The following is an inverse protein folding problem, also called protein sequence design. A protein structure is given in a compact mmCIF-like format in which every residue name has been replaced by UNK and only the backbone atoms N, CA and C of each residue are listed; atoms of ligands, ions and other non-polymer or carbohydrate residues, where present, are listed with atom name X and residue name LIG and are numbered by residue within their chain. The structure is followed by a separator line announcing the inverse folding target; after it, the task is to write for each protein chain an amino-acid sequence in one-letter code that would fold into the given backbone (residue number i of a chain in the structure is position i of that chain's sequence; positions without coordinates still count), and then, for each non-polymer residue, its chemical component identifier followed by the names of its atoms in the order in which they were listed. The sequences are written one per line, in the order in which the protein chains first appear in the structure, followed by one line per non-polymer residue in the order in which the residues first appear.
data_IF_885219519044
#
_entry.id   IF_885219519044
#
_cell.length_a   1.000
_cell.length_b   1.000
_cell.length_c   1.000
_cell.angle_alpha   90.00
_cell.angle_beta   90.00
_cell.angle_gamma   90.00
#
_symmetry.space_group_name_H-M   'P 1'
#
loop_
_entity.id
_entity.type
_entity.pdbx_description
1 polymer ?
#
# COMPACT_ATOMS: atom_id res chain seq x y z
N UNK A 1 16.93 28.73 29.77
CA UNK A 1 15.30 27.94 29.93
C UNK A 1 14.97 26.57 28.80
N UNK A 2 14.93 26.39 27.70
CA UNK A 2 14.86 25.42 26.83
C UNK A 2 15.82 24.31 27.25
N UNK A 3 16.99 24.45 27.51
CA UNK A 3 18.31 23.53 27.70
C UNK A 3 17.82 22.72 29.13
N UNK A 4 17.15 23.60 30.18
CA UNK A 4 16.56 22.48 31.25
C UNK A 4 14.98 22.06 31.25
N UNK A 5 14.09 22.82 30.47
CA UNK A 5 12.88 21.99 30.02
C UNK A 5 13.54 20.70 29.42
N UNK A 6 14.35 20.87 28.11
CA UNK A 6 14.63 19.15 27.96
C UNK A 6 15.51 18.29 28.41
N UNK A 7 16.42 19.19 29.68
CA UNK A 7 16.81 18.06 30.44
C UNK A 7 16.03 17.39 31.46
N UNK A 8 14.77 18.08 32.04
CA UNK A 8 13.63 17.43 32.65
C UNK A 8 12.95 16.70 31.98
N UNK A 9 12.79 17.32 30.96
CA UNK A 9 11.69 15.93 30.07
C UNK A 9 12.68 14.81 29.74
N UNK A 10 13.58 14.90 29.57
CA UNK A 10 14.55 13.78 29.23
C UNK A 10 14.76 12.53 30.51
N UNK A 11 15.12 13.05 31.86
CA UNK A 11 15.00 12.86 32.92
C UNK A 11 13.78 12.26 33.11
N UNK A 12 12.36 13.05 33.27
CA UNK A 12 11.23 12.89 33.35
C UNK A 12 11.00 11.50 32.83
N UNK A 13 11.34 11.63 31.59
CA UNK A 13 11.02 9.67 30.07
C UNK A 13 12.01 8.86 30.36
N UNK A 14 13.06 8.96 31.24
CA UNK A 14 14.12 8.18 31.63
C UNK A 14 13.31 7.28 32.92
N UNK A 15 12.63 8.41 34.39
CA UNK A 15 12.04 7.65 34.92
C UNK A 15 10.91 6.95 34.72
N UNK A 16 10.35 7.60 34.25
CA UNK A 16 8.96 6.70 33.45
C UNK A 16 9.26 5.25 33.19
N UNK A 17 10.09 5.26 32.07
CA UNK A 17 10.44 3.73 31.58
C UNK A 17 11.06 3.00 32.62
N UNK A 18 12.23 3.24 33.74
CA UNK A 18 12.57 2.83 34.41
C UNK A 18 11.56 2.26 35.27
N UNK A 19 10.18 3.03 35.47
CA UNK A 19 8.86 2.88 36.49
C UNK A 19 8.23 1.65 36.10
N UNK A 20 8.13 1.58 34.72
CA UNK A 20 7.24 0.85 33.97
C UNK A 20 7.29 0.03 32.77
N UNK A 21 9.01 0.22 32.61
CA UNK A 21 9.63 -1.10 32.23
C UNK A 21 8.85 -2.57 32.75
N UNK A 22 8.42 -3.29 31.83
CA UNK A 22 8.15 -5.04 31.93
C UNK A 22 9.70 -6.09 31.79
N UNK A 23 9.87 -6.87 32.38
CA UNK A 23 11.30 -7.63 31.89
C UNK A 23 10.74 -8.63 30.70
N UNK A 24 11.31 -9.21 29.79
CA UNK A 24 11.15 -10.20 29.09
C UNK A 24 11.28 -11.71 29.87
N UNK A 25 10.33 -12.25 31.01
CA UNK A 25 10.28 -13.17 31.16
C UNK A 25 10.62 -14.72 30.69
N UNK A 26 10.13 -14.31 28.97
CA UNK A 26 10.34 -15.45 28.10
C UNK A 26 11.47 -15.61 28.05
N UNK A 27 12.27 -17.15 27.05
CA UNK A 27 13.41 -17.10 26.70
C UNK A 27 13.67 -16.85 24.81
N UNK A 28 12.13 -16.91 24.53
CA UNK A 28 12.13 -16.67 23.42
C UNK A 28 11.99 -14.97 22.82
N UNK A 29 13.21 -14.68 22.00
CA UNK A 29 12.71 -13.24 21.26
C UNK A 29 11.96 -12.51 21.01
N UNK A 30 11.88 -11.46 21.63
CA UNK A 30 10.97 -10.14 21.52
C UNK A 30 10.82 -9.16 20.29
N UNK A 31 9.83 -9.16 19.55
CA UNK A 31 9.88 -8.29 18.60
C UNK A 31 8.59 -6.84 18.85
N UNK A 32 8.93 -5.51 18.81
CA UNK A 32 8.32 -4.58 18.71
C UNK A 32 7.71 -4.40 17.39
N UNK A 33 6.37 -4.84 16.46
CA UNK A 33 6.01 -4.22 15.29
C UNK A 33 5.39 -3.07 15.51
N UNK A 34 5.87 -1.68 14.78
CA UNK A 34 5.30 -0.07 15.24
C UNK A 34 5.13 0.01 13.75
N UNK A 35 3.77 0.95 13.83
CA UNK A 35 3.43 1.72 13.43
C UNK A 35 2.40 3.18 13.77
N UNK A 36 2.69 3.97 13.55
CA UNK A 36 1.89 5.05 14.08
C UNK A 36 0.15 5.48 13.08
N UNK A 37 -0.61 4.18 12.74
CA UNK A 37 -1.54 4.24 11.71
C UNK A 37 -2.42 2.75 11.84
N UNK A 38 -2.88 2.97 11.50
CA UNK A 38 -4.25 1.47 11.07
C UNK A 38 -3.56 0.45 10.74
N UNK A 39 -3.58 -0.54 11.58
CA UNK A 39 -3.17 -1.83 11.37
C UNK A 39 -3.90 -2.47 10.15
N UNK A 40 -5.17 -2.42 10.01
CA UNK A 40 -5.97 -2.56 8.90
C UNK A 40 -5.59 -2.34 7.36
N UNK A 41 -4.97 -1.00 7.37
CA UNK A 41 -4.56 -0.52 6.69
C UNK A 41 -2.90 -0.27 6.35
N UNK A 42 -2.01 -1.46 7.15
CA UNK A 42 -0.52 -1.46 7.28
C UNK A 42 -0.25 -2.82 6.66
N UNK A 43 -0.91 -3.05 5.38
CA UNK A 43 -0.25 -4.83 5.16
C UNK A 43 1.22 -5.35 5.09
N UNK A 44 1.85 -4.29 4.80
CA UNK A 44 3.45 -4.65 4.82
C UNK A 44 4.18 -4.90 6.47
N UNK A 45 3.48 -3.87 7.52
CA UNK A 45 3.68 -3.99 9.03
C UNK A 45 3.16 -5.55 9.24
N UNK A 46 1.69 -5.72 9.01
CA UNK A 46 1.30 -7.31 9.69
C UNK A 46 1.81 -8.12 8.45
N UNK A 47 2.81 -8.12 7.50
CA UNK A 47 3.20 -9.26 6.53
C UNK A 47 4.68 -9.13 7.56
N UNK A 48 5.32 -8.04 8.41
CA UNK A 48 6.96 -8.10 9.30
C UNK A 48 6.21 -8.98 10.40
N UNK A 49 4.88 -8.85 10.92
CA UNK A 49 4.41 -9.56 11.95
C UNK A 49 4.18 -10.62 11.78
N UNK A 50 3.69 -11.28 10.66
CA UNK A 50 3.96 -12.68 10.11
C UNK A 50 5.04 -13.36 10.01
N UNK A 51 5.88 -12.79 9.56
CA UNK A 51 7.25 -13.31 9.03
C UNK A 51 8.04 -13.41 10.38
N UNK A 52 8.53 -12.97 11.16
CA UNK A 52 8.58 -12.67 12.47
C UNK A 52 8.14 -13.79 13.58
N UNK A 53 6.61 -14.00 13.57
CA UNK A 53 6.40 -14.87 14.11
C UNK A 53 6.65 -16.53 13.74
N UNK A 54 6.62 -16.73 12.27
CA UNK A 54 7.06 -17.93 11.68
C UNK A 54 8.71 -18.17 12.02
N UNK A 55 9.46 -16.89 12.39
CA UNK A 55 10.78 -17.35 12.76
C UNK A 55 10.42 -17.32 14.56
N UNK A 56 9.86 -17.60 15.19
CA UNK A 56 9.63 -17.86 16.45
C UNK A 56 9.88 -16.51 17.37
N UNK A 57 9.49 -15.57 16.85
CA UNK A 57 9.89 -14.09 17.59
C UNK A 57 8.63 -14.05 18.40
N UNK A 58 8.37 -13.55 19.74
CA UNK A 58 7.37 -13.25 20.23
C UNK A 58 7.16 -11.77 19.71
N UNK A 59 5.61 -11.82 18.94
CA UNK A 59 5.37 -10.29 18.10
C UNK A 59 4.67 -9.90 19.04
N UNK A 60 4.60 -8.12 19.14
CA UNK A 60 3.32 -7.03 19.47
C UNK A 60 3.76 -6.66 18.83
N UNK A 61 2.56 -6.02 17.61
CA UNK A 61 2.00 -5.92 16.70
C UNK A 61 1.63 -4.44 17.58
N UNK A 62 1.89 -3.27 16.84
CA UNK A 62 1.72 -1.88 18.23
C UNK A 62 0.94 -0.85 16.66
N UNK A 63 -0.45 -0.55 16.96
CA UNK A 63 -0.59 0.63 15.80
C UNK A 63 -2.20 0.96 16.75
N UNK A 64 -2.92 1.54 15.47
CA UNK A 64 -4.33 1.56 15.74
C UNK A 64 -5.00 0.96 14.93
N UNK A 65 -6.20 0.33 16.00
CA UNK A 65 -7.23 -0.98 15.63
C UNK A 65 -8.24 -0.57 14.80
N UNK A 66 -8.38 0.34 14.00
CA UNK A 66 -9.38 1.17 13.32
C UNK A 66 -10.33 0.21 12.08
N UNK A 67 -9.43 -0.05 11.39
CA UNK A 67 -10.23 -1.28 10.63
C UNK A 67 -9.96 -2.84 11.07
N UNK A 68 -10.60 -3.61 10.29
CA UNK A 68 -10.53 -5.16 10.39
C UNK A 68 -9.33 -5.53 9.98
N UNK A 69 -8.65 -6.36 10.63
CA UNK A 69 -7.72 -6.85 10.56
C UNK A 69 -7.86 -8.14 9.59
N UNK A 70 -6.76 -8.28 8.43
CA UNK A 70 -6.67 -9.96 7.85
C UNK A 70 -6.72 -10.75 8.96
N UNK A 71 -7.09 -12.07 8.16
CA UNK A 71 -7.82 -13.23 8.52
C UNK A 71 -6.33 -13.88 9.65
N UNK A 72 -5.49 -14.15 9.08
CA UNK A 72 -4.15 -14.43 8.81
C UNK A 72 -3.61 -13.91 10.42
N UNK A 73 -3.92 -12.52 10.65
CA UNK A 73 -3.33 -11.68 12.19
C UNK A 73 -4.22 -11.98 12.92
N UNK A 74 -5.65 -11.91 12.78
CA UNK A 74 -6.84 -12.19 14.04
C UNK A 74 -6.97 -13.17 14.08
N UNK A 75 -7.11 -14.60 13.56
CA UNK A 75 -6.91 -15.98 13.89
C UNK A 75 -5.36 -16.31 14.47
N UNK A 76 -4.49 -15.59 14.65
CA UNK A 76 -3.09 -16.14 14.71
C UNK A 76 -2.89 -15.36 16.34
N UNK A 77 -2.97 -16.35 17.44
CA UNK A 77 -2.64 -16.20 18.65
C UNK A 77 -1.25 -15.71 19.27
N UNK A 78 -0.19 -15.83 18.43
CA UNK A 78 0.78 -15.84 18.49
C UNK A 78 1.61 -14.28 18.28
N UNK A 79 0.51 -13.38 17.66
CA UNK A 79 1.01 -11.96 17.51
C UNK A 79 -0.01 -11.09 18.61
N UNK A 80 0.49 -10.43 19.18
CA UNK A 80 -0.43 -9.76 20.26
C UNK A 80 -0.38 -8.79 19.58
N UNK A 81 -1.62 -8.37 19.78
CA UNK A 81 -2.22 -6.50 19.03
C UNK A 81 -2.29 -5.69 20.07
N UNK A 82 -1.33 -4.55 19.87
CA UNK A 82 -1.27 -3.93 21.24
C UNK A 82 -1.84 -2.11 20.22
N UNK A 83 -3.19 -2.09 21.14
CA UNK A 83 -3.90 -1.08 20.06
C UNK A 83 -3.23 0.49 20.75
N UNK A 84 -3.15 1.25 19.99
CA UNK A 84 -2.91 2.99 20.13
C UNK A 84 -3.85 3.65 20.99
N UNK A 85 -3.91 4.42 21.70
CA UNK A 85 -5.02 5.77 21.82
C UNK A 85 -5.02 6.49 20.88
N UNK A 86 -6.23 6.82 19.98
CA UNK A 86 -6.27 7.59 19.00
C UNK A 86 -6.65 9.03 19.62
N UNK A 87 -5.58 10.28 18.93
CA UNK A 87 -5.62 11.55 19.18
C UNK A 87 -7.09 11.74 19.79
N UNK A 88 -7.87 12.86 20.48
CA UNK A 88 -9.08 12.99 20.21
C UNK A 88 -9.15 14.24 19.35
N UNK A 89 -10.58 14.57 19.00
CA UNK A 89 -11.19 15.29 18.26
C UNK A 89 -11.26 16.70 18.50
N UNK A 90 -9.89 17.87 18.76
CA UNK A 90 -10.33 18.75 18.91
C UNK A 90 -10.95 20.47 18.71
N UNK A 91 -12.02 20.36 18.67
CA UNK A 91 -12.70 21.82 18.08
C UNK A 91 -11.90 22.91 18.49
N UNK A 92 -11.91 23.86 17.47
CA UNK A 92 -12.15 25.43 18.34
C UNK A 92 -10.12 26.15 18.55
N UNK A 93 -9.70 25.00 18.28
CA UNK A 93 -8.28 25.60 18.45
C UNK A 93 -7.91 25.82 17.09
N UNK A 94 -6.36 26.72 17.34
CA UNK A 94 -5.35 26.92 16.01
C UNK A 94 -4.77 25.22 15.50
N UNK A 95 -4.98 25.55 14.05
CA UNK A 95 -4.33 23.91 13.76
C UNK A 95 -2.77 23.46 13.71
N UNK A 96 -1.86 24.50 14.01
CA UNK A 96 -0.54 24.17 14.33
C UNK A 96 -0.70 23.65 16.04
N UNK A 97 -1.73 24.49 16.59
CA UNK A 97 -1.79 23.74 18.51
C UNK A 97 -2.26 22.28 18.18
N UNK A 98 -3.24 21.87 17.44
CA UNK A 98 -3.82 20.69 17.22
C UNK A 98 -2.40 19.36 16.79
N UNK A 99 -1.56 20.13 16.19
CA UNK A 99 -0.65 19.44 15.49
C UNK A 99 0.49 19.00 16.26
N UNK A 100 0.54 20.15 17.21
CA UNK A 100 1.59 19.67 18.54
C UNK A 100 1.07 19.17 19.63
N UNK A 101 -0.55 19.15 19.51
CA UNK A 101 -1.09 18.54 20.96
C UNK A 101 -0.88 17.14 20.79
N UNK A 102 -1.34 16.59 19.12
CA UNK A 102 -1.29 15.13 18.62
C UNK A 102 -0.06 14.43 18.49
N UNK A 103 0.98 15.34 18.35
CA UNK A 103 2.62 14.86 18.21
C UNK A 103 3.15 14.39 19.73
N UNK A 104 2.13 15.29 20.68
CA UNK A 104 2.46 14.75 22.16
C UNK A 104 1.89 14.01 22.57
N UNK A 105 0.74 13.86 22.33
CA UNK A 105 -0.10 12.69 22.29
C UNK A 105 0.34 11.38 22.27
N UNK A 106 1.16 11.31 20.45
CA UNK A 106 1.36 9.88 20.23
C UNK A 106 2.81 9.87 20.46
N UNK A 107 3.38 10.56 20.78
CA UNK A 107 4.59 9.95 21.70
C UNK A 107 4.28 9.78 22.99
N UNK A 108 3.66 10.26 24.13
CA UNK A 108 3.06 9.57 25.25
C UNK A 108 2.52 8.37 25.31
N UNK A 109 1.47 8.16 24.12
CA UNK A 109 0.68 6.88 23.90
C UNK A 109 1.46 5.87 23.86
N UNK A 110 2.32 6.15 22.82
CA UNK A 110 3.44 5.41 22.22
C UNK A 110 4.70 4.92 22.85
N UNK A 111 4.84 5.88 23.68
CA UNK A 111 6.17 5.67 25.09
C UNK A 111 5.88 4.72 26.03
N UNK A 112 4.19 5.30 26.82
CA UNK A 112 3.70 4.14 27.26
C UNK A 112 3.27 2.84 27.04
N UNK A 113 2.87 2.78 25.97
CA UNK A 113 2.45 1.37 25.42
C UNK A 113 3.57 0.26 25.17
N UNK A 114 4.97 0.83 24.59
CA UNK A 114 6.40 0.19 24.96
C UNK A 114 6.67 0.06 25.86
N UNK A 115 6.33 1.05 27.02
CA UNK A 115 7.33 0.60 28.01
C UNK A 115 6.87 -1.07 29.14
N UNK A 116 5.04 -0.82 28.83
CA UNK A 116 4.35 -1.63 29.40
C UNK A 116 4.45 -3.44 28.92
N UNK A 117 4.77 -3.19 27.75
CA UNK A 117 5.68 -4.32 26.88
C UNK A 117 6.16 -5.31 27.49
N UNK A 118 6.68 -6.56 27.72
CA UNK A 118 7.88 -7.12 27.60
C UNK A 118 9.36 -6.48 26.92
N UNK A 119 10.42 -6.40 27.35
CA UNK A 119 11.27 -6.14 26.89
C UNK A 119 11.75 -6.50 25.48
N UNK A 120 11.42 -5.90 24.44
CA UNK A 120 12.22 -5.95 23.30
C UNK A 120 13.56 -6.47 22.64
N UNK A 121 14.18 -7.54 22.44
CA UNK A 121 15.07 -7.42 21.14
C UNK A 121 15.18 -6.72 19.78
N UNK A 122 14.26 -6.46 19.70
CA UNK A 122 13.97 -5.51 18.36
C UNK A 122 13.08 -4.52 18.28
N UNK A 123 12.97 -3.60 17.91
CA UNK A 123 12.02 -2.45 17.69
C UNK A 123 11.66 -1.78 16.01
N UNK A 124 10.90 -2.76 15.21
CA UNK A 124 11.14 -2.04 14.07
C UNK A 124 9.79 -1.44 13.42
N UNK A 125 9.77 -0.09 13.30
CA UNK A 125 9.19 1.03 13.14
C UNK A 125 8.84 1.08 12.01
N UNK A 126 7.86 1.24 11.36
CA UNK A 126 6.99 2.19 9.84
C UNK A 126 7.81 3.36 9.81
N UNK A 127 8.16 3.88 8.83
CA UNK A 127 8.53 5.40 8.25
C UNK A 127 7.77 5.77 7.01
N UNK A 128 6.21 6.77 6.66
CA UNK A 128 6.21 7.23 8.04
C UNK A 128 5.38 6.87 8.89
N UNK A 129 4.68 7.70 9.71
CA UNK A 129 5.43 8.86 10.11
C UNK A 129 6.75 9.10 11.12
N UNK A 130 7.37 9.59 10.65
CA UNK A 130 8.79 9.77 11.22
C UNK A 130 8.57 10.67 12.42
N UNK A 131 7.66 11.77 12.92
CA UNK A 131 7.26 12.15 14.26
C UNK A 131 6.16 12.14 15.10
N UNK A 132 6.16 11.53 15.63
CA UNK A 132 7.10 11.33 16.97
C UNK A 132 7.87 9.62 16.68
N UNK A 133 7.20 8.73 16.05
CA UNK A 133 7.28 7.34 16.13
C UNK A 133 9.24 7.02 16.13
N UNK A 134 9.49 7.73 15.24
CA UNK A 134 11.05 7.19 15.21
C UNK A 134 11.15 7.34 16.48
N UNK A 135 11.93 8.94 17.06
CA UNK A 135 12.41 9.33 18.04
C UNK A 135 11.76 8.28 19.36
N UNK A 136 10.33 7.95 19.44
CA UNK A 136 9.71 7.48 20.80
C UNK A 136 10.52 5.62 21.06
N UNK A 137 10.54 4.96 19.56
CA UNK A 137 11.15 3.56 19.55
C UNK A 137 12.71 3.81 19.34
N UNK A 138 13.42 4.55 19.10
CA UNK A 138 14.62 4.94 19.48
C UNK A 138 15.11 5.41 21.06
N UNK A 139 14.53 5.86 21.52
CA UNK A 139 14.38 5.94 22.85
C UNK A 139 14.47 5.08 23.84
N UNK A 140 13.50 4.33 23.46
CA UNK A 140 12.65 2.72 23.57
C UNK A 140 13.91 1.86 23.30
N UNK A 141 14.70 1.67 22.51
CA UNK A 141 15.53 0.75 21.90
C UNK A 141 16.49 1.15 22.95
N UNK A 142 17.38 2.15 22.84
CA UNK A 142 18.31 2.69 23.73
C UNK A 142 18.27 2.33 25.12
N UNK A 143 16.85 2.68 25.56
CA UNK A 143 16.62 2.65 27.40
C UNK A 143 16.25 1.03 27.56
N UNK A 144 16.10 0.09 26.83
CA UNK A 144 15.73 -1.06 26.76
C UNK A 144 16.84 -2.07 26.85
N UNK A 145 17.90 -1.51 25.51
CA UNK A 145 19.27 -1.99 25.12
C UNK A 145 18.44 -3.68 24.22
N UNK A 146 17.29 -2.86 23.40
CA UNK A 146 16.91 -3.46 22.25
C UNK A 146 17.51 -2.48 21.03
N UNK A 147 17.43 -3.28 19.98
CA UNK A 147 17.54 -2.72 18.33
C UNK A 147 16.90 -1.94 18.01
N UNK A 148 17.13 -1.25 17.12
CA UNK A 148 16.04 -0.43 16.12
C UNK A 148 16.20 -1.01 14.53
N UNK A 149 14.91 -1.47 14.56
CA UNK A 149 14.60 -1.05 12.77
C UNK A 149 13.74 -0.33 12.27
N UNK A 150 14.35 0.80 11.45
CA UNK A 150 13.55 1.28 10.40
C UNK A 150 13.29 1.22 9.20
N UNK A 151 11.75 0.83 8.63
CA UNK A 151 11.35 0.72 7.86
C UNK A 151 11.26 1.70 6.87
N UNK A 152 11.51 2.01 5.65
CA UNK A 152 11.27 3.10 4.99
C UNK A 152 10.79 2.71 3.84
N UNK A 153 9.62 3.88 3.81
CA UNK A 153 8.23 3.23 2.69
C UNK A 153 8.35 5.22 1.84
N UNK A 154 8.30 5.96 2.37
CA UNK A 154 8.51 7.58 1.92
C UNK A 154 9.19 7.98 3.40
N UNK A 155 9.46 9.59 3.00
CA UNK A 155 10.06 10.85 3.24
C UNK A 155 8.58 11.36 4.60
N UNK A 156 8.83 11.60 5.53
CA UNK A 156 7.55 12.08 6.34
C UNK A 156 7.70 13.73 5.88
N UNK A 157 8.83 14.30 5.80
CA UNK A 157 9.04 15.20 5.40
C UNK A 157 8.17 15.95 4.19
N UNK A 158 8.51 14.68 2.97
CA UNK A 158 7.95 14.81 2.29
C UNK A 158 6.60 14.92 1.29
N UNK A 159 5.66 14.62 2.46
CA UNK A 159 4.10 14.40 2.77
C UNK A 159 3.98 15.22 3.58
N UNK A 160 4.54 16.07 4.38
CA UNK A 160 4.31 17.14 4.51
C UNK A 160 4.38 18.54 3.60
N UNK A 161 5.36 17.92 2.79
CA UNK A 161 5.64 19.12 1.56
C UNK A 161 4.72 19.09 0.70
N UNK A 162 4.00 18.09 0.62
CA UNK A 162 2.55 18.24 -0.29
C UNK A 162 1.35 19.72 0.38
N UNK A 163 1.58 19.60 1.62
CA UNK A 163 0.83 21.28 2.24
C UNK A 163 1.66 22.28 1.75
N UNK A 164 2.87 22.25 2.74
CA UNK A 164 3.94 23.54 2.84
C UNK A 164 4.27 24.01 1.53
N UNK A 165 4.81 22.84 1.00
CA UNK A 165 5.83 22.89 -0.17
C UNK A 165 7.18 23.00 0.61
N UNK A 166 7.88 22.35 -0.56
CA UNK A 166 9.73 22.16 -0.40
C UNK A 166 10.85 23.05 0.51
N UNK A 167 9.74 24.41 0.16
CA UNK A 167 10.90 25.26 0.41
C UNK A 167 10.27 26.13 1.89
N UNK A 168 9.37 25.38 2.55
CA UNK A 168 8.96 25.72 3.83
C UNK A 168 9.83 25.48 5.25
N UNK A 169 9.99 25.94 5.86
CA UNK A 169 11.33 26.15 7.24
C UNK A 169 10.54 25.01 7.93
N UNK A 170 9.72 24.42 8.38
CA UNK A 170 9.42 23.03 9.29
C UNK A 170 9.48 22.03 8.26
N UNK A 171 9.15 21.52 6.79
CA UNK A 171 9.69 20.85 6.28
C UNK A 171 10.77 20.45 6.45
N UNK A 172 12.10 21.89 5.89
CA UNK A 172 13.54 21.43 6.07
C UNK A 172 13.82 20.80 7.52
N UNK A 173 13.54 21.50 8.51
CA UNK A 173 13.56 21.06 9.78
C UNK A 173 12.88 19.54 9.95
N UNK A 174 11.67 18.89 9.84
CA UNK A 174 11.41 17.78 9.58
C UNK A 174 12.11 16.87 8.77
N UNK A 175 12.29 17.21 7.57
CA UNK A 175 13.74 16.76 6.94
C UNK A 175 15.16 16.18 7.60
N UNK A 176 15.78 17.85 8.17
CA UNK A 176 16.87 17.23 8.78
C UNK A 176 16.81 16.45 10.62
N UNK A 177 15.72 16.27 11.11
CA UNK A 177 15.32 15.37 12.24
C UNK A 177 15.60 13.83 11.32
N UNK A 178 14.79 13.72 10.61
CA UNK A 178 14.23 12.21 9.79
C UNK A 178 15.65 11.91 9.24
N UNK A 179 16.65 12.30 8.32
CA UNK A 179 18.02 12.26 8.77
C UNK A 179 18.89 11.80 9.70
N UNK A 180 19.27 12.75 10.84
CA UNK A 180 19.74 12.68 11.95
C UNK A 180 19.20 11.40 12.03
N UNK A 181 17.92 10.92 12.63
CA UNK A 181 17.18 9.83 13.38
C UNK A 181 17.85 8.62 12.60
N UNK A 182 17.00 9.17 11.36
CA UNK A 182 17.90 7.44 11.04
C UNK A 182 19.35 6.92 10.97
N UNK A 183 19.77 7.68 11.22
CA UNK A 183 21.57 7.39 11.05
C UNK A 183 21.80 6.39 12.64
N UNK A 184 20.63 6.86 13.69
CA UNK A 184 20.89 6.05 14.79
C UNK A 184 20.40 4.39 14.65
N UNK A 185 19.73 4.10 13.57
CA UNK A 185 18.75 2.53 13.84
C UNK A 185 20.28 1.32 13.41
N UNK A 186 19.75 0.22 14.12
CA UNK A 186 21.45 -0.64 14.17
C UNK A 186 20.91 -1.09 12.45
N UNK A 187 19.67 -1.65 12.12
CA UNK A 187 18.90 -1.77 10.86
C UNK A 187 18.27 -0.95 9.99
N UNK A 188 18.56 -0.73 8.72
CA UNK A 188 17.23 0.58 7.72
C UNK A 188 17.26 -0.56 6.66
N UNK A 189 15.91 -0.97 6.54
CA UNK A 189 15.21 -1.51 5.22
C UNK A 189 14.46 -0.22 4.27
N UNK A 190 13.96 -0.37 3.11
CA UNK A 190 13.40 0.39 2.56
C UNK A 190 12.98 -0.30 1.14
N UNK A 191 11.73 0.38 0.37
CA UNK A 191 11.01 -0.33 -0.29
C UNK A 191 11.69 -0.60 -1.78
N UNK A 192 13.01 0.55 -2.35
CA UNK A 192 13.28 0.61 -3.37
C UNK A 192 14.73 1.18 -3.53
N UNK A 193 15.41 0.06 -4.43
CA UNK A 193 17.15 0.64 -4.64
C UNK A 193 17.16 2.30 -5.08
N UNK A 194 16.55 2.71 -5.45
CA UNK A 194 16.44 3.97 -5.69
C UNK A 194 16.62 4.97 -4.28
N UNK A 195 15.51 4.26 -3.25
CA UNK A 195 15.37 5.16 -2.23
C UNK A 195 16.93 4.41 -1.15
N UNK A 196 17.17 3.36 -1.28
CA UNK A 196 18.51 3.02 -0.58
C UNK A 196 19.58 3.85 -1.05
N UNK A 197 20.35 4.21 -2.19
CA UNK A 197 20.93 5.13 -2.98
C UNK A 197 20.71 6.77 -2.31
N UNK A 198 19.48 6.99 -2.24
CA UNK A 198 19.18 7.95 -1.58
C UNK A 198 19.18 8.14 -0.36
N UNK A 199 19.03 7.35 0.84
CA UNK A 199 19.14 7.23 2.05
C UNK A 199 21.02 7.38 2.57
N UNK A 200 21.71 6.78 1.68
CA UNK A 200 22.76 6.44 1.68
C UNK A 200 23.80 7.77 1.66
N UNK A 201 23.32 8.64 0.46
CA UNK A 201 23.57 9.94 0.42
C UNK A 201 23.65 10.62 1.67
N UNK A 202 22.52 10.42 2.89
CA UNK A 202 22.25 11.18 3.75
C UNK A 202 22.94 10.20 5.07
N UNK A 203 24.23 9.36 4.92
CA UNK A 203 24.80 8.53 5.81
C UNK A 203 24.09 7.54 6.28
N UNK A 204 22.94 7.15 5.45
CA UNK A 204 21.78 5.67 6.25
C UNK A 204 22.16 4.54 5.22
N UNK A 205 22.38 3.77 5.80
CA UNK A 205 22.82 2.49 4.79
C UNK A 205 21.59 1.24 5.11
N UNK A 206 20.52 1.60 4.20
CA UNK A 206 19.35 0.72 3.65
C UNK A 206 19.92 -0.56 3.25
N UNK A 207 19.15 -1.37 3.58
CA UNK A 207 19.07 -2.88 3.00
C UNK A 207 18.10 -2.60 1.81
N UNK A 208 17.73 -3.24 0.64
CA UNK A 208 16.04 -3.39 -0.15
C UNK A 208 15.56 -4.46 0.10
N UNK A 209 14.25 -4.26 0.97
CA UNK A 209 13.23 -5.10 1.19
C UNK A 209 12.29 -4.81 -0.05
N UNK A 210 11.94 -4.96 -1.24
CA UNK A 210 10.67 -5.11 -1.94
C UNK A 210 9.63 -5.66 -1.87
N UNK A 211 8.92 -4.78 -1.40
CA UNK A 211 7.19 -5.62 -1.73
C UNK A 211 6.64 -6.48 -2.94
N UNK A 212 6.22 -7.38 -2.49
CA UNK A 212 5.62 -8.81 -2.79
C UNK A 212 4.37 -9.22 -2.63
N UNK A 213 3.81 -9.91 -3.28
CA UNK A 213 2.43 -10.16 -2.86
C UNK A 213 2.34 -11.30 -2.03
N UNK A 214 1.48 -11.76 -0.87
CA UNK A 214 1.18 -12.71 -0.09
C UNK A 214 0.76 -13.63 -0.90
N UNK A 215 0.33 -15.25 -0.33
CA UNK A 215 -0.39 -15.93 -1.14
C UNK A 215 -1.78 -15.69 -0.82
N UNK A 216 -2.32 -14.76 -0.40
CA UNK A 216 -3.61 -14.41 -0.75
C UNK A 216 -4.16 -14.03 -2.12
N UNK A 217 -2.82 -13.88 -2.89
CA UNK A 217 -3.12 -13.36 -4.34
C UNK A 217 -3.43 -14.69 -5.67
N UNK A 218 -4.15 -15.28 -5.94
CA UNK A 218 -3.80 -15.81 -6.76
C UNK A 218 -4.67 -15.87 -8.16
N UNK A 219 -4.23 -16.18 -9.27
CA UNK A 219 -4.98 -16.00 -10.40
C UNK A 219 -6.28 -17.38 -10.47
N UNK A 220 -7.32 -16.39 -10.51
CA UNK A 220 -8.70 -17.11 -10.58
C UNK A 220 -8.78 -17.88 -11.59
N UNK A 221 -9.70 -18.74 -11.03
CA UNK A 221 -10.35 -19.77 -12.01
C UNK A 221 -11.30 -18.84 -13.10
N UNK A 222 -12.07 -19.58 -14.09
CA UNK A 222 -12.71 -18.55 -15.29
C UNK A 222 -14.12 -19.29 -14.17
N UNK A 223 -14.13 -20.13 -13.35
CA UNK A 223 -15.69 -20.39 -12.26
C UNK A 223 -15.27 -19.02 -11.09
N UNK A 224 -14.43 -19.33 -10.66
CA UNK A 224 -13.81 -17.48 -9.48
C UNK A 224 -14.96 -16.51 -9.82
N UNK A 225 -14.10 -16.50 -11.04
CA UNK A 225 -14.06 -14.80 -12.10
C UNK A 225 -15.56 -14.74 -11.98
N UNK A 226 -16.63 -15.95 -12.58
CA UNK A 226 -17.95 -15.70 -13.23
C UNK A 226 -19.09 -15.59 -11.74
N UNK A 227 -18.38 -16.54 -10.51
CA UNK A 227 -18.98 -16.10 -9.39
C UNK A 227 -18.56 -14.75 -8.76
N UNK A 228 -17.86 -14.44 -8.45
CA UNK A 228 -17.23 -12.59 -7.99
C UNK A 228 -17.96 -12.00 -9.15
N UNK A 229 -18.30 -11.79 -10.41
CA UNK A 229 -18.54 -10.94 -11.54
C UNK A 229 -20.33 -11.25 -11.17
N UNK A 230 -20.62 -12.14 -11.06
CA UNK A 230 -22.16 -12.68 -10.66
C UNK A 230 -22.96 -11.94 -9.23
N UNK A 231 -21.58 -11.97 -8.47
CA UNK A 231 -21.88 -11.63 -6.87
C UNK A 231 -21.33 -9.80 -7.78
N UNK A 232 -21.30 -8.79 -8.21
CA UNK A 232 -21.21 -8.13 -8.55
C UNK A 232 -22.23 -6.80 -8.48
N UNK A 233 -23.19 -8.51 -9.42
CA UNK A 233 -24.51 -8.11 -10.09
C UNK A 233 -25.21 -7.90 -8.59
N UNK A 234 -25.69 -9.10 -7.85
CA UNK A 234 -26.37 -9.51 -7.00
C UNK A 234 -26.35 -8.77 -5.59
N UNK A 235 -24.65 -8.46 -5.19
CA UNK A 235 -24.72 -7.83 -3.70
C UNK A 235 -24.19 -6.65 -3.62
N UNK A 236 -23.36 -6.63 -5.04
CA UNK A 236 -22.67 -4.53 -4.95
C UNK A 236 -23.82 -3.99 -5.82
N UNK A 237 -24.92 -4.61 -6.47
CA UNK A 237 -25.44 -3.41 -7.58
C UNK A 237 -25.46 -3.24 -8.55
N UNK A 238 -24.33 -3.73 -9.21
CA UNK A 238 -23.63 -2.59 -10.25
C UNK A 238 -24.45 -4.04 -11.65
N UNK A 239 -25.36 -3.32 -12.36
CA UNK A 239 -26.24 -3.83 -13.28
C UNK A 239 -24.74 -3.85 -14.48
N UNK A 240 -24.43 -3.06 -14.83
CA UNK A 240 -23.41 -2.93 -15.71
C UNK A 240 -22.41 -4.06 -16.13
N UNK A 241 -22.48 -5.50 -14.93
CA UNK A 241 -22.16 -6.76 -15.03
C UNK A 241 -23.12 -7.93 -15.44
N UNK A 242 -24.57 -6.94 -15.93
CA UNK A 242 -25.65 -8.15 -15.89
C UNK A 242 -25.65 -8.57 -16.88
N UNK A 243 -25.73 -10.31 -17.61
CA UNK A 243 -26.05 -10.61 -18.88
C UNK A 243 -27.43 -10.99 -19.14
N UNK A 244 -27.22 -11.20 -20.02
CA UNK A 244 -28.51 -11.56 -21.05
C UNK A 244 -29.61 -12.89 -20.28
N UNK A 245 -28.92 -13.52 -19.93
CA UNK A 245 -29.34 -14.67 -19.09
C UNK A 245 -28.95 -14.69 -17.54
N UNK A 246 -30.57 -15.84 -16.75
CA UNK A 246 -29.63 -15.68 -15.27
C UNK A 246 -28.85 -16.22 -14.70
N UNK A 247 -27.86 -17.10 -15.35
CA UNK A 247 -26.69 -16.91 -14.87
C UNK A 247 -25.49 -16.88 -16.15
N UNK A 248 -25.41 -15.45 -16.27
CA UNK A 248 -24.70 -14.93 -17.57
C UNK A 248 -24.34 -13.81 -16.91
N UNK A 249 -22.84 -13.13 -17.11
CA UNK A 249 -22.73 -11.65 -17.15
C UNK A 249 -22.65 -11.09 -18.45
N UNK A 250 -22.25 -9.83 -18.22
CA UNK A 250 -21.65 -9.06 -19.65
C UNK A 250 -20.07 -9.56 -20.34
N UNK A 251 -19.13 -10.41 -19.77
CA UNK A 251 -18.29 -11.12 -19.28
C UNK A 251 -18.32 -12.90 -19.62
N UNK A 252 -18.97 -13.49 -19.10
CA UNK A 252 -18.97 -14.66 -18.88
C UNK A 252 -20.45 -15.47 -18.79
N UNK A 253 -20.41 -16.41 -19.35
CA UNK A 253 -21.72 -17.39 -19.66
C UNK A 253 -21.65 -18.96 -19.63
N UNK A 254 -22.12 -19.46 -18.88
CA UNK A 254 -22.72 -21.00 -18.84
C UNK A 254 -22.77 -21.40 -20.33
N UNK A 255 -22.21 -22.50 -20.50
CA UNK A 255 -22.01 -23.21 -22.53
C UNK A 255 -22.90 -24.26 -22.16
N UNK A 256 -23.68 -25.02 -23.24
CA UNK A 256 -24.55 -25.99 -23.36
C UNK A 256 -23.95 -27.40 -22.59
N UNK A 257 -22.91 -26.94 -22.13
CA UNK A 257 -22.06 -28.59 -21.38
C UNK A 257 -21.95 -28.01 -20.02
N UNK A 258 -22.42 -26.95 -19.46
CA UNK A 258 -22.24 -26.47 -18.34
C UNK A 258 -20.85 -25.98 -17.94
N UNK A 259 -20.12 -25.89 -18.56
CA UNK A 259 -18.49 -24.68 -18.92
C UNK A 259 -18.89 -23.55 -18.74
N UNK A 260 -18.28 -22.78 -17.68
CA UNK A 260 -18.37 -21.48 -17.77
C UNK A 260 -17.15 -20.89 -18.64
N UNK A 261 -17.58 -20.01 -19.57
CA UNK A 261 -16.37 -19.63 -21.04
C UNK A 261 -16.96 -18.19 -20.66
N UNK A 262 -15.85 -17.12 -21.44
CA UNK A 262 -15.75 -15.89 -21.77
C UNK A 262 -16.81 -15.44 -22.86
N UNK A 263 -17.82 -14.44 -22.69
CA UNK A 263 -17.99 -13.80 -23.71
C UNK A 263 -17.08 -13.29 -25.27
N UNK A 264 -17.39 -13.96 -26.91
CA UNK A 264 -16.63 -13.14 -27.41
C UNK A 264 -17.21 -11.46 -27.66
N UNK A 265 -17.79 -10.91 -27.43
CA UNK A 265 -18.23 -9.66 -27.33
C UNK A 265 -17.85 -9.13 -26.21
N UNK A 266 -17.32 -9.16 -25.02
CA UNK A 266 -17.56 -9.23 -23.75
C UNK A 266 -16.32 -7.66 -23.72
N UNK A 267 -17.28 -6.41 -22.87
CA UNK A 267 -15.96 -5.67 -22.67
C UNK A 267 -14.73 -5.66 -21.76
N UNK A 268 -13.67 -4.85 -22.06
CA UNK A 268 -12.36 -4.85 -21.19
C UNK A 268 -12.49 -4.67 -19.70
N UNK A 269 -12.33 -5.07 -18.66
CA UNK A 269 -12.20 -4.74 -18.07
C UNK A 269 -10.87 -3.67 -17.56
N UNK A 270 -11.08 -2.57 -16.47
CA UNK A 270 -9.49 -1.82 -16.95
C UNK A 270 -10.27 -1.80 -14.96
N UNK A 271 -9.05 -2.14 -13.95
CA UNK A 271 -9.11 -1.42 -12.67
C UNK A 271 -8.20 -0.53 -11.99
N UNK A 272 -8.64 -0.15 -11.49
CA UNK A 272 -7.70 1.03 -10.88
C UNK A 272 -7.52 0.86 -9.20
N UNK A 273 -7.18 1.09 -8.22
CA UNK A 273 -7.59 0.59 -6.87
C UNK A 273 -6.47 1.86 -6.23
N UNK A 274 -7.60 2.62 -5.51
CA UNK A 274 -6.85 3.81 -4.72
C UNK A 274 -7.11 3.76 -3.13
N UNK A 275 -6.36 4.90 -2.76
CA UNK A 275 -6.63 5.39 -1.56
C UNK A 275 -7.50 7.06 -1.88
N UNK A 276 -7.64 7.31 -2.87
CA UNK A 276 -8.54 8.59 -2.82
C UNK A 276 -8.09 9.95 -2.91
N UNK A 277 -6.95 10.04 -2.42
CA UNK A 277 -5.80 11.17 -1.76
C UNK A 277 -5.41 11.83 -2.76
N UNK A 278 -4.34 12.84 -2.20
CA UNK A 278 -4.04 13.65 -3.09
C UNK A 278 -2.68 13.63 -4.30
N UNK A 279 -2.37 12.07 -3.65
CA UNK A 279 -0.89 11.66 -4.06
C UNK A 279 -1.44 11.36 -5.46
N UNK A 280 -2.62 10.90 -6.05
CA UNK A 280 -3.23 9.95 -7.35
C UNK A 280 -3.72 11.10 -7.73
N UNK A 281 -3.48 11.36 -9.29
CA UNK A 281 -4.19 12.37 -10.07
C UNK A 281 -5.22 11.61 -10.68
N UNK A 282 -6.36 11.41 -10.63
CA UNK A 282 -7.76 11.02 -10.87
C UNK A 282 -8.02 11.46 -12.67
N UNK A 283 -7.45 12.74 -12.39
CA UNK A 283 -7.88 13.44 -13.74
C UNK A 283 -7.08 12.61 -15.03
N UNK A 284 -5.93 11.93 -14.97
CA UNK A 284 -5.28 11.89 -15.46
C UNK A 284 -5.90 10.34 -16.18
N UNK A 285 -6.27 9.36 -15.70
CA UNK A 285 -7.40 8.45 -15.97
C UNK A 285 -8.67 8.52 -16.60
N UNK A 286 -9.20 9.30 -16.08
CA UNK A 286 -10.56 10.28 -16.67
C UNK A 286 -10.18 10.98 -17.86
N UNK A 287 -9.15 11.56 -18.00
CA UNK A 287 -9.42 12.26 -19.39
C UNK A 287 -8.35 11.70 -20.09
N UNK A 288 -7.85 10.68 -20.24
CA UNK A 288 -7.86 9.27 -20.77
C UNK A 288 -8.78 8.26 -21.43
N UNK A 289 -9.60 8.60 -20.42
CA UNK A 289 -11.08 7.74 -20.90
C UNK A 289 -11.79 8.65 -21.64
N UNK A 290 -11.64 9.80 -21.74
CA UNK A 290 -12.45 10.91 -22.37
C UNK A 290 -12.06 10.34 -23.84
N UNK A 291 -10.75 11.17 -23.76
CA UNK A 291 -10.08 10.77 -25.21
C UNK A 291 -10.12 9.57 -25.72
N UNK A 292 -10.33 8.19 -24.98
CA UNK A 292 -10.80 7.10 -25.95
C UNK A 292 -11.80 7.12 -26.13
N UNK A 293 -12.90 7.66 -25.49
CA UNK A 293 -14.52 7.73 -26.21
C UNK A 293 -14.81 8.39 -27.00
N UNK A 294 -13.92 9.80 -27.15
CA UNK A 294 -13.93 10.44 -28.10
C UNK A 294 -13.33 10.09 -29.32
N UNK A 295 -12.16 9.10 -29.37
CA UNK A 295 -11.19 8.59 -30.76
C UNK A 295 -12.53 8.43 -31.81
N UNK A 296 -12.47 8.87 -32.88
CA UNK A 296 -12.74 8.93 -34.38
C UNK A 296 -12.74 6.94 -34.85
N UNK A 297 -12.09 6.59 -34.10
CA UNK A 297 -11.65 4.89 -34.53
C UNK A 297 -12.88 3.74 -34.55
N UNK A 298 -13.64 3.55 -35.12
CA UNK A 298 -15.59 3.11 -35.07
C UNK A 298 -15.51 1.50 -34.57
N UNK A 299 -14.12 0.95 -34.11
CA UNK A 299 -13.91 -0.60 -33.91
C UNK A 299 -13.01 -1.01 -32.32
N UNK A 300 -12.93 0.45 -31.68
CA UNK A 300 -12.58 0.34 -29.89
C UNK A 300 -13.21 -0.56 -28.84
N UNK A 301 -12.86 -1.38 -28.43
CA UNK A 301 -13.76 -2.16 -27.26
C UNK A 301 -14.19 -1.20 -26.49
N UNK A 302 -15.43 -1.72 -26.25
CA UNK A 302 -16.00 -1.15 -24.45
C UNK A 302 -15.21 -1.60 -23.38
N UNK A 303 -15.29 -0.67 -22.26
CA UNK A 303 -14.34 -0.25 -21.15
C UNK A 303 -15.63 -0.56 -19.92
N UNK A 304 -14.74 -1.17 -19.65
CA UNK A 304 -15.71 -1.35 -17.78
C UNK A 304 -14.31 -0.95 -16.77
N UNK A 305 -14.41 0.10 -16.34
CA UNK A 305 -13.69 1.11 -15.54
C UNK A 305 -13.98 0.49 -14.42
N UNK A 306 -13.36 -0.38 -13.01
CA UNK A 306 -13.48 -0.19 -11.90
C UNK A 306 -12.37 0.18 -11.24
N UNK A 307 -12.78 1.48 -10.22
CA UNK A 307 -12.30 2.38 -9.19
C UNK A 307 -12.86 1.61 -7.97
N UNK A 308 -11.88 1.06 -7.12
CA UNK A 308 -12.20 0.55 -6.11
C UNK A 308 -11.47 0.75 -4.93
N UNK A 309 -12.16 1.51 -3.77
CA UNK A 309 -11.04 2.41 -2.58
C UNK A 309 -11.86 2.78 -1.91
N UNK A 310 -11.05 3.73 -0.98
CA UNK A 310 -11.75 4.65 -0.02
C UNK A 310 -10.91 5.69 0.50
N UNK A 311 -11.48 6.63 0.46
CA UNK A 311 -10.55 8.45 0.72
C UNK A 311 -11.73 9.27 0.68
N UNK A 312 -11.03 10.42 0.85
CA UNK A 312 -11.72 11.82 0.92
C UNK A 312 -12.14 12.38 -0.43
N UNK A 313 -11.26 12.02 -1.85
CA UNK A 313 -12.01 12.86 -2.62
C UNK A 313 -12.80 11.84 -3.75
N UNK A 314 -13.26 10.58 -3.44
CA UNK A 314 -14.05 9.66 -3.77
C UNK A 314 -15.18 10.08 -4.38
N UNK A 315 -16.11 10.87 -4.00
CA UNK A 315 -17.74 11.40 -4.11
C UNK A 315 -17.48 12.78 -4.85
N UNK A 316 -16.65 13.59 -5.38
CA UNK A 316 -16.34 14.50 -5.57
C UNK A 316 -15.59 13.98 -6.93
N UNK A 317 -14.83 12.92 -7.02
CA UNK A 317 -14.87 12.02 -8.78
C UNK A 317 -15.73 11.45 -9.52
N UNK A 318 -16.84 10.71 -8.38
CA UNK A 318 -17.95 10.17 -9.21
C UNK A 318 -19.10 10.98 -9.31
N UNK A 319 -19.13 12.44 -9.03
CA UNK A 319 -19.79 13.10 -9.30
C UNK A 319 -19.19 14.33 -10.69
N UNK A 320 -17.77 14.07 -10.68
CA UNK A 320 -17.39 14.76 -12.24
C UNK A 320 -18.01 13.82 -12.98
N UNK A 321 -17.39 12.56 -12.82
CA UNK A 321 -18.03 11.38 -13.79
C UNK A 321 -19.31 11.22 -14.41
N UNK A 322 -20.08 11.41 -13.62
CA UNK A 322 -21.15 11.37 -13.81
C UNK A 322 -22.29 12.77 -14.31
N UNK A 323 -21.42 13.87 -14.09
CA UNK A 323 -21.42 15.13 -14.89
C UNK A 323 -21.19 15.35 -16.42
N UNK A 324 -20.11 14.60 -16.76
CA UNK A 324 -19.08 14.25 -18.03
C UNK A 324 -19.74 12.62 -18.19
N UNK A 325 -20.85 12.14 -18.18
CA UNK A 325 -20.98 10.98 -18.61
C UNK A 325 -21.11 10.87 -20.29
N UNK A 326 -21.84 11.87 -21.30
CA UNK A 326 -22.11 12.01 -22.34
C UNK A 326 -20.91 11.87 -23.20
N UNK A 327 -19.51 12.23 -22.41
CA UNK A 327 -18.05 12.06 -22.72
C UNK A 327 -17.43 10.86 -22.86
N UNK A 328 -18.06 9.57 -22.08
CA UNK A 328 -17.87 8.36 -22.22
C UNK A 328 -18.47 7.29 -22.62
N UNK A 329 -19.01 7.95 -24.01
CA UNK A 329 -20.08 6.65 -24.68
C UNK A 329 -19.79 5.55 -24.52
N UNK A 330 -18.18 4.69 -24.77
CA UNK A 330 -18.04 3.16 -24.79
C UNK A 330 -17.56 3.11 -23.17
N UNK A 331 -17.61 3.56 -22.59
CA UNK A 331 -16.91 3.98 -21.38
C UNK A 331 -17.31 3.68 -19.84
N UNK A 332 -18.08 2.46 -19.43
CA UNK A 332 -18.81 2.75 -17.73
C UNK A 332 -17.78 2.50 -16.61
N UNK A 333 -18.29 3.23 -15.82
CA UNK A 333 -17.90 3.09 -14.34
C UNK A 333 -18.14 2.49 -12.92
N UNK A 334 -17.56 1.81 -12.62
CA UNK A 334 -18.07 1.23 -10.95
C UNK A 334 -16.93 1.68 -9.86
N UNK A 335 -17.34 2.10 -8.97
CA UNK A 335 -16.58 2.13 -8.02
C UNK A 335 -16.70 1.87 -6.50
N UNK A 336 -17.12 0.37 -6.41
CA UNK A 336 -17.46 -0.30 -5.32
C UNK A 336 -16.45 0.03 -4.19
N UNK A 337 -17.11 -0.72 -3.21
CA UNK A 337 -16.07 -0.92 -2.35
C UNK A 337 -16.59 -2.19 -1.60
N UNK A 338 -15.32 -3.19 -1.78
CA UNK A 338 -15.53 -4.63 -1.66
C UNK A 338 -15.16 -4.78 -0.52
N UNK A 339 -15.63 -6.58 0.02
CA UNK A 339 -14.99 -7.24 0.98
C UNK A 339 -13.54 -7.72 1.09
N UNK A 340 -12.73 -7.55 1.79
CA UNK A 340 -11.15 -8.09 1.50
C UNK A 340 -10.99 -9.58 0.86
N UNK A 341 -11.98 -10.37 1.03
CA UNK A 341 -11.92 -11.63 0.45
C UNK A 341 -12.43 -11.68 -1.32
N UNK A 342 -13.03 -10.08 -1.48
CA UNK A 342 -13.29 -10.48 -2.56
C UNK A 342 -12.77 -9.67 -3.68
N UNK A 343 -11.45 -8.92 -3.41
CA UNK A 343 -10.67 -7.93 -3.39
C UNK A 343 -9.63 -8.76 -4.64
N UNK A 344 -8.99 -9.60 -4.02
CA UNK A 344 -8.12 -9.99 -4.95
C UNK A 344 -8.93 -11.11 -6.23
N UNK A 345 -9.91 -11.67 -6.39
CA UNK A 345 -10.94 -12.02 -6.81
C UNK A 345 -11.47 -11.25 -8.16
N UNK A 346 -11.78 -9.74 -7.72
CA UNK A 346 -12.12 -9.04 -8.37
C UNK A 346 -11.13 -8.33 -9.44
N UNK A 347 -9.84 -7.99 -8.86
CA UNK A 347 -8.63 -8.03 -9.43
C UNK A 347 -8.68 -8.75 -10.50
N UNK A 348 -8.45 -10.00 -10.48
CA UNK A 348 -7.83 -11.19 -11.26
C UNK A 348 -8.90 -11.19 -12.21
N UNK A 349 -10.12 -10.34 -12.17
CA UNK A 349 -11.09 -10.78 -13.15
C UNK A 349 -10.71 -9.26 -14.25
N UNK A 350 -9.54 -8.37 -14.23
CA UNK A 350 -9.04 -7.25 -14.49
C UNK A 350 -8.17 -7.88 -16.30
N UNK A 351 -8.80 -7.52 -17.15
CA UNK A 351 -8.07 -7.39 -18.32
C UNK A 351 -6.52 -6.53 -18.15
N UNK A 352 -6.01 -5.31 -17.59
CA UNK A 352 -5.59 -4.38 -17.26
C UNK A 352 -5.72 -3.20 -16.28
N UNK A 353 -4.82 -3.44 -15.49
CA UNK A 353 -4.84 -2.44 -14.61
C UNK A 353 -4.25 -1.07 -14.54
N UNK A 354 -4.80 0.25 -13.84
CA UNK A 354 -3.89 1.74 -14.05
C UNK A 354 -3.28 1.61 -12.18
N UNK A 355 -2.27 2.22 -12.40
CA UNK A 355 -1.69 2.87 -11.44
C UNK A 355 -1.65 4.39 -11.44
N UNK A 356 -2.31 5.51 -10.65
CA UNK A 356 -1.67 6.84 -10.50
C UNK A 356 -0.99 7.13 -9.57
N UNK A 357 -0.28 6.25 -8.98
CA UNK A 357 0.57 6.82 -7.57
C UNK A 357 1.49 7.32 -8.00
N UNK A 358 1.72 8.46 -7.48
CA UNK A 358 3.22 9.13 -7.90
C UNK A 358 3.71 9.50 -6.57
N UNK A 359 5.19 9.17 -6.04
CA UNK A 359 5.64 9.06 -4.61
C UNK A 359 5.91 10.49 -4.47
N UNK A 360 5.28 10.69 -3.31
CA UNK A 360 6.17 12.35 -3.20
C UNK A 360 7.03 12.95 -2.54
N UNK A 361 8.09 11.05 -2.49
CA UNK A 361 9.78 11.22 -2.35
C UNK A 361 10.19 11.12 -3.99
N UNK A 362 9.36 10.55 -4.79
CA UNK A 362 9.72 9.91 -5.64
C UNK A 362 10.91 8.87 -5.62
N UNK A 363 10.44 7.83 -4.62
CA UNK A 363 11.49 6.48 -4.27
C UNK A 363 10.26 5.41 -3.24
N UNK A 364 9.14 5.57 -3.61
CA UNK A 364 8.04 4.81 -2.83
C UNK A 364 7.27 3.63 -4.66
N UNK A 365 7.28 2.68 -4.24
CA UNK A 365 6.83 1.48 -5.35
C UNK A 365 5.50 1.49 -4.76
N UNK A 366 4.00 1.48 -5.62
CA UNK A 366 2.97 1.55 -4.78
C UNK A 366 2.39 -0.45 -5.15
N UNK A 367 2.51 -0.93 -3.95
CA UNK A 367 2.26 -2.13 -3.22
C UNK A 367 0.85 -2.98 -4.39
N UNK A 368 0.11 -1.75 -4.48
CA UNK A 368 -1.13 -2.20 -5.58
C UNK A 368 -1.08 -3.09 -6.81
N UNK A 369 0.00 -2.60 -7.18
CA UNK A 369 0.88 -2.86 -8.52
C UNK A 369 0.88 -4.02 -8.71
N UNK A 370 1.90 -4.75 -6.92
CA UNK A 370 2.57 -5.82 -6.76
C UNK A 370 1.08 -6.87 -6.52
N UNK A 371 -0.42 -6.76 -5.45
CA UNK A 371 -1.50 -7.32 -5.84
C UNK A 371 -1.70 -7.86 -7.44
N UNK A 372 -1.98 -6.76 -8.29
CA UNK A 372 -2.39 -6.83 -9.38
C UNK A 372 -1.26 -7.52 -10.32
N UNK A 373 -0.38 -7.66 -10.47
CA UNK A 373 0.69 -8.57 -11.16
C UNK A 373 0.15 -10.06 -10.22
N UNK A 374 0.24 -10.25 -8.70
CA UNK A 374 -0.04 -11.94 -8.43
C UNK A 374 -1.03 -12.30 -8.91
N UNK A 375 -1.74 -11.65 -9.36
CA UNK A 375 -3.36 -12.20 -9.77
C UNK A 375 -3.09 -11.94 -11.45
N UNK A 376 -1.89 -12.02 -12.14
CA UNK A 376 -1.55 -11.90 -13.81
C UNK A 376 -2.48 -11.08 -14.56
N UNK A 377 -2.64 -9.52 -13.83
CA UNK A 377 -2.35 -8.63 -14.50
C UNK A 377 -2.00 -7.52 -14.63
N UNK A 378 -1.60 -7.44 -15.94
CA UNK A 378 -0.66 -6.29 -16.60
C UNK A 378 -0.91 -4.83 -16.19
N UNK A 379 0.14 -3.76 -15.83
CA UNK A 379 -0.60 -2.72 -15.13
C UNK A 379 0.14 -1.28 -16.38
N UNK A 380 -0.47 -0.41 -16.38
CA UNK A 380 -0.38 0.88 -17.00
C UNK A 380 0.29 1.60 -15.80
N UNK A 381 1.07 1.91 -15.49
CA UNK A 381 1.73 3.24 -14.43
C UNK A 381 2.12 4.79 -14.68
N UNK A 382 1.74 5.98 -14.21
CA UNK A 382 1.94 7.00 -14.81
C UNK A 382 3.62 6.82 -13.79
N UNK A 383 4.39 7.61 -14.70
CA UNK A 383 6.05 7.58 -14.66
C UNK A 383 6.67 8.61 -13.23
N UNK A 384 7.27 7.69 -12.54
CA UNK A 384 8.37 8.56 -11.86
C UNK A 384 9.44 8.05 -11.25
N UNK A 385 10.55 8.76 -10.75
CA UNK A 385 12.14 8.13 -10.80
C UNK A 385 12.29 6.17 -10.92
N UNK A 386 11.25 5.82 -9.50
CA UNK A 386 11.71 4.74 -9.27
C UNK A 386 11.00 4.13 -9.82
N UNK A 387 9.66 4.30 -10.32
CA UNK A 387 8.60 3.34 -11.12
C UNK A 387 9.01 2.33 -11.88
N UNK A 388 10.34 2.54 -12.35
CA UNK A 388 11.06 1.50 -13.41
C UNK A 388 11.93 -0.05 -13.06
N UNK A 389 11.68 0.21 -11.24
CA UNK A 389 12.33 -1.00 -10.76
C UNK A 389 11.14 -1.77 -10.90
N UNK A 390 9.64 -1.65 -10.48
CA UNK A 390 8.58 -2.58 -10.17
C UNK A 390 8.07 -2.97 -11.95
N UNK A 391 7.99 -1.78 -12.56
CA UNK A 391 7.42 -1.97 -14.10
C UNK A 391 8.64 -2.57 -14.79
N UNK A 392 9.03 -3.59 -15.76
CA UNK A 392 9.34 -3.29 -16.94
C UNK A 392 8.82 -3.30 -18.02
N UNK A 393 9.31 -2.17 -18.42
CA UNK A 393 8.48 -2.20 -20.02
C UNK A 393 8.52 -3.10 -20.78
N UNK A 394 7.28 -3.61 -21.59
CA UNK A 394 6.79 -4.77 -22.76
C UNK A 394 7.36 -6.24 -21.83
N UNK A 395 7.45 -6.03 -20.11
CA UNK A 395 7.18 -7.49 -19.85
C UNK A 395 6.39 -7.76 -18.60
N UNK A 396 6.16 -6.74 -17.90
CA UNK A 396 4.72 -6.38 -17.14
C UNK A 396 4.19 -6.03 -17.09
N UNK A 397 4.31 -4.85 -17.78
CA UNK A 397 3.31 -3.52 -17.75
C UNK A 397 4.07 -2.31 -18.50
N UNK A 398 3.38 -1.41 -18.78
CA UNK A 398 3.91 -0.12 -19.90
C UNK A 398 3.72 1.19 -18.71
N UNK A 399 4.56 2.44 -18.76
CA UNK A 399 4.74 3.31 -17.89
C UNK A 399 4.15 4.24 -19.11
N UNK A 400 3.63 5.41 -18.34
CA UNK A 400 2.96 6.29 -19.50
C UNK A 400 2.93 7.72 -18.77
N UNK A 401 3.10 8.98 -19.25
CA UNK A 401 3.16 10.42 -19.17
C UNK A 401 2.36 11.27 -18.33
N UNK A 402 0.96 11.36 -19.82
CA UNK A 402 -0.02 12.40 -19.53
C UNK A 402 -0.90 11.25 -19.75
N UNK A 403 -2.20 11.71 -19.57
CA UNK A 403 -3.69 11.49 -20.27
C UNK A 403 -3.59 11.18 -21.84
N UNK A 404 -2.96 11.59 -22.55
CA UNK A 404 -2.66 11.54 -24.02
C UNK A 404 -2.17 9.94 -24.56
N UNK A 405 -0.64 9.98 -23.48
CA UNK A 405 0.40 8.52 -23.61
C UNK A 405 -0.89 7.82 -23.31
N UNK A 406 -1.36 7.64 -22.00
CA UNK A 406 -2.50 6.56 -21.16
C UNK A 406 -3.36 6.22 -22.67
N UNK A 407 -3.98 7.06 -22.82
CA UNK A 407 -5.01 6.62 -24.17
C UNK A 407 -4.53 6.09 -24.68
N UNK A 408 -3.19 6.32 -25.86
CA UNK A 408 -2.34 5.83 -26.82
C UNK A 408 -2.34 4.32 -26.38
N UNK A 409 -1.87 4.13 -24.75
CA UNK A 409 -1.17 2.99 -24.58
C UNK A 409 -2.38 1.99 -24.42
N UNK A 410 -3.63 2.50 -23.93
CA UNK A 410 -4.57 1.93 -24.07
C UNK A 410 -5.23 1.50 -24.71
N UNK A 411 -5.44 2.22 -26.39
CA UNK A 411 -6.00 1.26 -27.63
C UNK A 411 -5.02 0.32 -28.50
N UNK A 412 -3.43 0.75 -28.42
CA UNK A 412 -2.49 -0.44 -28.37
C UNK A 412 -2.34 -1.57 -27.74
N UNK A 413 -2.80 -2.01 -26.44
CA UNK A 413 -3.03 -2.74 -25.69
C UNK A 413 -4.38 -3.54 -25.79
N UNK A 414 -5.37 -2.91 -26.35
CA UNK A 414 -6.53 -4.08 -26.43
C UNK A 414 -7.04 -3.50 -27.67
N UNK A 415 -6.25 -3.14 -29.01
CA UNK A 415 -6.53 -3.41 -30.37
C UNK A 415 -6.93 -4.73 -30.75
N UNK A 416 -7.85 -5.08 -31.26
CA UNK A 416 -8.59 -6.28 -31.66
C UNK A 416 -8.86 -7.41 -30.12
N UNK A 417 -9.20 -7.12 -29.51
CA UNK A 417 -9.70 -7.59 -27.76
C UNK A 417 -10.69 -8.14 -28.30
N UNK A 418 -11.43 -9.45 -27.66
CA UNK A 418 -10.39 -9.95 -26.78
C UNK A 418 -9.32 -11.41 -27.76
N UNK A 419 -9.43 -11.59 -29.06
CA UNK A 419 -8.59 -12.59 -29.21
C UNK A 419 -7.42 -12.17 -30.22
N UNK A 420 -7.49 -10.82 -30.75
CA UNK A 420 -6.60 -10.24 -31.75
C UNK A 420 -5.76 -9.34 -30.73
N UNK A 421 -5.86 -9.63 -29.63
CA UNK A 421 -4.32 -7.57 -28.66
C UNK A 421 -3.36 -9.40 -27.91
N UNK A 422 -2.47 -8.86 -29.34
CA UNK A 422 -1.13 -9.96 -29.33
C UNK A 422 -0.38 -9.03 -28.21
N UNK A 423 -0.26 -8.01 -27.70
CA UNK A 423 0.63 -7.05 -26.78
C UNK A 423 0.40 -6.96 -25.27
N UNK A 424 -1.01 -7.41 -25.20
CA UNK A 424 -1.44 -7.43 -24.03
C UNK A 424 -1.31 -8.99 -23.49
N UNK A 425 -1.66 -9.86 -24.62
CA UNK A 425 -1.31 -11.60 -24.19
C UNK A 425 -0.18 -11.51 -23.73
N UNK A 426 0.64 -10.62 -24.47
CA UNK A 426 2.30 -11.48 -23.95
C UNK A 426 2.33 -10.61 -23.03
N UNK A 427 2.05 -9.54 -22.15
CA UNK A 427 2.01 -9.45 -20.98
C UNK A 427 1.63 -10.34 -20.11
N UNK A 428 0.56 -10.76 -19.94
CA UNK A 428 -0.42 -11.44 -19.23
C UNK A 428 0.87 -13.38 -19.32
N UNK A 429 0.76 -12.93 -20.33
CA UNK A 429 2.28 -14.45 -20.52
C UNK A 429 3.46 -14.31 -19.51
N UNK A 430 3.78 -13.15 -19.59
CA UNK A 430 5.38 -12.76 -19.02
C UNK A 430 5.18 -12.69 -17.19
N UNK A 431 4.18 -12.75 -17.37
CA UNK A 431 3.63 -12.05 -15.67
C UNK A 431 3.36 -13.91 -14.88
N UNK A 432 2.44 -14.70 -15.91
CA UNK A 432 2.93 -15.91 -15.49
C UNK A 432 3.88 -16.72 -14.91
N UNK A 433 4.97 -16.15 -15.99
CA UNK A 433 5.57 -17.33 -16.58
C UNK A 433 6.87 -16.79 -15.13
N UNK A 434 7.08 -15.35 -15.03
CA UNK A 434 7.78 -14.82 -13.56
C UNK A 434 7.02 -15.02 -12.53
N UNK A 435 6.44 -16.06 -11.95
CA UNK A 435 5.11 -15.79 -10.80
C UNK A 435 5.49 -16.35 -9.77
N UNK A 436 6.32 -17.74 -9.90
CA UNK A 436 6.71 -18.74 -8.73
C UNK A 436 8.04 -18.21 -8.10
N UNK A 437 8.98 -17.87 -8.51
CA UNK A 437 9.60 -17.05 -7.92
C UNK A 437 9.94 -16.10 -6.73
N UNK A 438 8.28 -15.33 -6.57
CA UNK A 438 8.12 -14.03 -6.15
C UNK A 438 7.41 -13.71 -5.22
N UNK A 439 7.51 -13.96 -3.69
CA UNK A 439 6.61 -13.94 -2.37
C UNK A 439 7.36 -13.13 -1.53
N UNK A 440 6.35 -12.76 -0.48
CA UNK A 440 7.20 -12.32 0.69
C UNK A 440 7.55 -12.32 1.51
N UNK A 441 7.32 -14.32 1.93
CA UNK A 441 7.72 -14.54 3.10
C UNK A 441 9.20 -15.15 2.02
N UNK A 442 9.60 -15.51 0.81
CA UNK A 442 11.25 -15.60 0.10
C UNK A 442 11.87 -14.11 0.36
N UNK A 443 11.30 -13.31 0.35
CA UNK A 443 11.69 -11.63 0.01
C UNK A 443 12.50 -11.48 1.18
N UNK A 444 11.29 -11.54 2.21
CA UNK A 444 11.86 -10.96 3.61
C UNK A 444 12.77 -12.26 3.93
N UNK A 445 13.02 -13.22 4.20
CA UNK A 445 13.47 -14.62 4.26
C UNK A 445 15.24 -14.09 3.84
N UNK A 446 15.12 -13.87 2.44
CA UNK A 446 16.22 -13.62 2.13
C UNK A 446 17.01 -11.84 2.19
N UNK A 447 16.50 -11.16 3.09
CA UNK A 447 16.88 -9.84 3.16
C UNK A 447 17.29 -9.84 5.07
N UNK A 448 15.98 -10.22 5.80
CA UNK A 448 15.64 -9.96 7.32
C UNK A 448 16.42 -10.79 7.71
N UNK A 449 16.45 -12.21 7.71
CA UNK A 449 17.22 -13.21 8.27
C UNK A 449 18.33 -12.94 8.53
N UNK A 450 19.46 -12.55 7.58
CA UNK A 450 20.91 -12.18 7.72
C UNK A 450 21.06 -10.85 8.39
N UNK A 451 20.40 -10.16 8.19
CA UNK A 451 20.35 -8.76 8.91
C UNK A 451 20.19 -8.97 10.36
N UNK A 452 19.24 -9.99 10.75
CA UNK A 452 19.11 -10.25 12.28
C UNK A 452 20.08 -10.74 13.09
N UNK A 453 20.93 -11.80 12.15
CA UNK A 453 21.92 -12.73 11.97
C UNK A 453 22.98 -11.63 12.68
N UNK A 454 23.50 -11.21 11.95
CA UNK A 454 24.61 -10.64 12.02
C UNK A 454 24.72 -9.11 12.95
N UNK A 455 23.15 -9.14 13.88
CA UNK A 455 22.98 -8.62 14.85
C UNK A 455 23.16 -9.31 16.30
N UNK A 456 22.86 -10.74 16.15
CA UNK A 456 22.35 -11.45 17.54
C UNK A 456 24.20 -12.36 17.85
N UNK A 457 24.77 -11.82 17.06
CA UNK A 457 26.59 -11.68 17.40
C UNK A 457 27.07 -10.54 17.98
#
# INVERSE_FOLDING_TARGET
MLTVVCALFVVGTILLVSKLRRPNISTQKCVHVVVLGDLGRSPRMCNHAIEFDKHKFNVQLIGYAESKLGQTISNNNNIQISNLKSFPNLKGLPEVVVYALKILWQFGTLLVCLCQLPKPDFVCVQNPPSIPAIFTTFLIAKLRGARLIIDWHNYGYSMLALKHGLKHWIVHLCQRYEFLLGQFADINICVSDTFAKNLNVHLIKASVLYDKATNQFHIPTIEEKHKILMKMVAQYSYKQFEGKSANSTRFTTEDEKKNIVYLPDRPVILVSSTSWSEDENFALLFDALKNYATHETSNLPSIVCIVTGKGPLKEQFIEQVEHERDQYRNVEFCFPWLDADDYPLLLGCADIGVSLHESSSGFDLPMKVVDMFAVGVPVCSVHYDCIGELIKRDQNGIIFQDAHDLCDRLQSLIHGFPDRCSKLNNLKANLIANRSSENWSKEWESVMKPLLRLQSS
#
